data_IF_966333152814
#
_entry.id   IF_966333152814
#
_cell.length_a   1.000
_cell.length_b   1.000
_cell.length_c   1.000
_cell.angle_alpha   90.00
_cell.angle_beta   90.00
_cell.angle_gamma   90.00
#
_symmetry.space_group_name_H-M   'P 1'
#
loop_
_entity.id
_entity.type
_entity.pdbx_description
1 polymer ?
#
# COMPACT_ATOMS: atom_id res chain seq x y z
N UNK A 1 16.00 6.55 7.34
CA UNK A 1 14.85 5.98 7.87
C UNK A 1 13.33 7.28 7.46
N UNK A 2 13.46 8.34 7.37
CA UNK A 2 12.46 9.22 6.88
C UNK A 2 11.95 9.33 5.54
N UNK A 3 13.79 9.80 4.83
CA UNK A 3 13.78 9.75 3.09
C UNK A 3 13.09 8.57 2.18
N UNK A 4 12.88 7.35 2.91
CA UNK A 4 12.69 6.58 1.81
C UNK A 4 11.15 6.24 1.90
N UNK A 5 10.06 7.35 2.57
CA UNK A 5 8.77 7.39 2.87
C UNK A 5 8.82 8.47 2.09
N UNK A 6 9.57 10.01 1.62
CA UNK A 6 9.18 10.77 1.21
C UNK A 6 9.65 10.44 -0.66
N UNK A 7 10.99 9.31 -0.83
CA UNK A 7 10.91 8.70 -1.88
C UNK A 7 9.63 8.43 -2.77
N UNK A 8 8.87 7.34 -2.16
CA UNK A 8 7.57 6.69 -2.65
C UNK A 8 6.32 7.58 -2.29
N UNK A 9 6.83 8.43 -1.68
CA UNK A 9 5.55 9.76 -2.28
C UNK A 9 5.60 10.58 -3.36
N UNK A 10 7.07 10.70 -3.48
CA UNK A 10 7.60 11.64 -5.05
C UNK A 10 7.24 10.94 -5.85
N UNK A 11 6.91 9.56 -5.98
CA UNK A 11 7.15 8.62 -6.45
C UNK A 11 5.44 8.19 -7.55
N UNK A 12 4.20 8.27 -6.39
CA UNK A 12 3.33 7.93 -6.85
C UNK A 12 2.30 8.96 -7.37
N UNK A 13 1.74 8.86 -8.69
CA UNK A 13 1.45 9.51 -9.30
C UNK A 13 -0.31 8.19 -9.40
N UNK A 14 -1.50 9.41 -9.61
CA UNK A 14 -2.64 8.95 -9.57
C UNK A 14 -3.28 9.74 -10.35
N UNK A 15 -4.30 9.53 -10.93
CA UNK A 15 -5.59 9.91 -12.33
C UNK A 15 -6.62 10.19 -10.83
N UNK A 16 -7.28 11.67 -11.13
CA UNK A 16 -8.41 11.56 -10.23
C UNK A 16 -9.52 11.16 -10.94
N UNK A 17 -10.79 11.32 -10.44
CA UNK A 17 -11.64 11.08 -11.08
C UNK A 17 -12.36 12.21 -12.60
N UNK A 18 -11.46 13.11 -12.59
CA UNK A 18 -11.48 13.97 -14.16
C UNK A 18 -10.29 13.84 -15.14
N UNK A 19 -9.40 12.46 -14.63
CA UNK A 19 -8.43 12.18 -15.34
C UNK A 19 -7.41 12.72 -15.09
N UNK A 20 -6.98 13.63 -14.22
CA UNK A 20 -5.70 14.62 -14.10
C UNK A 20 -5.18 13.95 -12.83
N UNK A 21 -3.76 14.11 -13.27
CA UNK A 21 -2.35 13.70 -12.98
C UNK A 21 -2.61 14.58 -11.65
N UNK A 22 -2.37 13.66 -10.24
CA UNK A 22 -2.35 14.67 -8.87
C UNK A 22 -1.44 13.60 -8.33
N UNK A 23 -0.33 14.34 -7.60
CA UNK A 23 0.74 13.54 -6.31
C UNK A 23 -0.12 14.19 -4.84
N UNK A 24 -0.09 13.50 -3.93
CA UNK A 24 -0.51 13.55 -2.78
C UNK A 24 -0.66 12.87 -1.81
N UNK A 25 -0.88 12.27 -0.66
CA UNK A 25 -0.61 11.47 0.31
C UNK A 25 -1.60 10.57 0.28
N UNK A 26 -2.16 10.77 -0.43
CA UNK A 26 -3.05 9.02 -1.38
C UNK A 26 -3.11 8.30 -1.94
N UNK A 27 -2.66 7.40 -1.40
CA UNK A 27 -2.39 5.90 -2.15
C UNK A 27 -1.53 4.77 -1.51
N UNK A 28 -0.63 4.95 -0.09
CA UNK A 28 0.22 4.07 0.60
C UNK A 28 -0.77 3.70 1.69
N UNK A 29 -0.85 2.12 1.34
CA UNK A 29 -1.91 1.59 2.36
C UNK A 29 -1.18 0.69 2.98
N UNK A 30 -0.54 0.98 4.39
CA UNK A 30 -0.33 0.53 5.29
C UNK A 30 -0.59 -1.34 5.56
N UNK A 31 -0.60 -2.11 5.28
CA UNK A 31 -1.03 -3.20 5.34
C UNK A 31 -0.03 -3.73 7.26
N UNK A 32 -0.68 -3.20 8.36
CA UNK A 32 -0.21 -4.16 9.56
C UNK A 32 -0.60 -5.09 9.92
N UNK A 33 0.21 -6.42 9.71
CA UNK A 33 -0.13 -7.79 9.91
C UNK A 33 -0.03 -7.87 11.89
N UNK A 34 -1.03 -8.54 12.45
CA UNK A 34 -0.91 -9.36 13.30
C UNK A 34 0.84 -10.08 13.34
N UNK A 35 1.62 -9.88 14.69
CA UNK A 35 3.19 -10.82 14.77
C UNK A 35 2.56 -11.95 14.53
N UNK A 36 1.57 -12.16 14.58
CA UNK A 36 1.43 -13.93 14.38
C UNK A 36 0.02 -13.90 13.29
N UNK A 37 0.36 -14.50 12.02
CA UNK A 37 -1.25 -14.84 11.52
C UNK A 37 -1.57 -15.96 11.52
N UNK A 38 -3.13 -16.41 12.10
CA UNK A 38 -4.12 -17.43 11.92
C UNK A 38 -3.70 -18.32 10.52
N UNK A 39 -3.60 -19.65 10.97
CA UNK A 39 -4.15 -20.52 9.86
C UNK A 39 -5.21 -19.51 8.55
N UNK A 40 -6.06 -19.31 8.98
CA UNK A 40 -7.52 -18.90 8.50
C UNK A 40 -6.74 -17.66 7.49
N UNK A 41 -6.01 -16.52 8.27
CA UNK A 41 -5.97 -15.20 7.34
C UNK A 41 -4.39 -15.59 6.58
N UNK A 42 -3.79 -17.05 7.13
CA UNK A 42 -2.65 -17.21 5.77
C UNK A 42 -3.14 -17.67 4.85
N UNK A 43 -4.60 -18.21 4.45
CA UNK A 43 -4.70 -19.08 3.05
C UNK A 43 -5.87 -17.59 2.29
N UNK A 44 -6.12 -16.37 2.98
CA UNK A 44 -6.73 -15.67 2.32
C UNK A 44 -5.70 -15.13 2.26
N UNK A 45 -4.12 -14.47 2.44
CA UNK A 45 -3.40 -13.56 1.77
C UNK A 45 -2.85 -14.32 0.60
N UNK A 46 -2.31 -15.52 0.79
CA UNK A 46 -1.76 -16.23 -0.07
C UNK A 46 -2.55 -16.07 -1.14
N UNK A 47 -3.90 -16.34 -1.26
CA UNK A 47 -5.17 -15.74 -2.44
C UNK A 47 -4.89 -14.78 -3.15
N UNK A 48 -4.33 -13.85 -2.07
CA UNK A 48 -4.04 -11.81 -2.77
C UNK A 48 -2.55 -11.90 -3.26
N UNK A 49 -2.11 -12.88 -3.11
CA UNK A 49 -0.61 -12.69 -3.61
C UNK A 49 -0.04 -12.15 -2.56
N UNK A 50 -0.03 -11.70 -1.34
CA UNK A 50 0.55 -11.13 -0.40
C UNK A 50 1.15 -12.17 0.56
N UNK A 51 1.28 -13.21 0.53
CA UNK A 51 2.06 -14.22 1.44
C UNK A 51 2.49 -15.10 0.21
#
# INVERSE_FOLDING_TARGET
RRREWENIWLRTKRYDAAGKVRSGTGGVCYVYWPTRTTPGQQRVLRSLGLL
#
